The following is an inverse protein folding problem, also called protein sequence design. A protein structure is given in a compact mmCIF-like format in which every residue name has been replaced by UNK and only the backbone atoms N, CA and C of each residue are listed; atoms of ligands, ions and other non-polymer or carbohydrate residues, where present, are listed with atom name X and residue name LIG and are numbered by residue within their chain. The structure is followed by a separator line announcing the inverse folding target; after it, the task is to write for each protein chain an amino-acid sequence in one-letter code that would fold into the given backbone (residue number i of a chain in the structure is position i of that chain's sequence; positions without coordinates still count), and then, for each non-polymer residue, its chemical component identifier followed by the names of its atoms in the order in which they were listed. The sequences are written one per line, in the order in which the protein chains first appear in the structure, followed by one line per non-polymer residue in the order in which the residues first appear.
data_IF_501524937809
#
_entry.id   IF_501524937809
#
_cell.length_a   1.000
_cell.length_b   1.000
_cell.length_c   1.000
_cell.angle_alpha   90.00
_cell.angle_beta   90.00
_cell.angle_gamma   90.00
#
_symmetry.space_group_name_H-M   'P 1'
#
loop_
_entity.id
_entity.type
_entity.pdbx_description
1 polymer ?
#
# COMPACT_ATOMS: atom_id res chain seq x y z
N UNK A 1 17.98 24.53 -8.68
CA UNK A 1 16.79 23.54 -7.92
C UNK A 1 17.20 22.25 -7.37
N UNK A 2 16.83 21.85 -6.05
CA UNK A 2 16.92 20.68 -5.72
C UNK A 2 16.08 19.81 -6.44
N UNK A 3 16.26 18.68 -6.46
CA UNK A 3 15.80 17.51 -7.10
C UNK A 3 15.09 17.16 -5.64
N UNK A 4 13.74 16.74 -5.97
CA UNK A 4 12.61 16.41 -5.14
C UNK A 4 12.58 14.82 -4.68
N UNK A 5 12.97 14.29 -5.87
CA UNK A 5 13.20 13.08 -6.23
C UNK A 5 14.45 12.20 -5.73
N UNK A 6 15.24 13.36 -4.87
CA UNK A 6 16.33 12.81 -4.06
C UNK A 6 16.49 12.86 -2.42
N UNK A 7 15.19 13.61 -1.89
CA UNK A 7 14.49 13.60 -0.93
C UNK A 7 13.75 12.68 -0.03
N UNK A 8 13.16 11.77 -0.99
CA UNK A 8 12.17 11.04 -0.57
C UNK A 8 12.62 9.30 -1.61
N UNK A 9 12.56 8.42 -1.50
CA UNK A 9 12.69 7.35 -2.16
C UNK A 9 11.79 6.25 -2.23
N UNK A 10 11.04 5.74 -2.69
CA UNK A 10 10.12 4.30 -3.18
C UNK A 10 10.38 3.36 -1.73
N UNK A 11 9.66 3.41 -1.12
CA UNK A 11 9.16 2.08 0.24
C UNK A 11 9.89 1.08 -0.34
N UNK A 12 10.69 0.04 0.10
CA UNK A 12 10.96 -1.16 -0.47
C UNK A 12 9.87 -1.67 -0.47
N UNK A 13 9.10 -1.61 0.92
CA UNK A 13 8.29 -2.67 1.87
C UNK A 13 7.12 -3.18 0.80
N UNK A 14 6.55 -2.03 0.45
CA UNK A 14 5.49 -1.90 -0.57
C UNK A 14 5.19 -1.50 -1.61
N UNK A 15 6.70 -1.45 -2.57
CA UNK A 15 6.78 -1.15 -3.66
C UNK A 15 6.43 0.23 -4.19
N UNK A 16 5.81 1.35 -3.11
CA UNK A 16 5.61 2.57 -3.62
C UNK A 16 4.10 2.77 -3.06
N UNK A 17 3.44 1.43 -2.77
CA UNK A 17 1.81 1.33 -3.16
C UNK A 17 1.12 2.21 -1.71
N UNK A 18 2.21 2.19 -0.66
CA UNK A 18 1.78 3.25 0.90
C UNK A 18 1.07 1.76 1.38
N UNK A 19 0.53 0.64 0.86
CA UNK A 19 -0.32 -0.33 1.44
C UNK A 19 0.36 -1.97 1.35
N UNK A 20 0.07 -2.79 1.89
CA UNK A 20 0.57 -3.99 1.81
C UNK A 20 -0.92 -5.15 1.91
N UNK A 21 -0.88 -5.97 0.90
CA UNK A 21 -1.98 -6.98 0.72
C UNK A 21 -1.99 -7.67 2.28
N UNK A 22 -2.94 -8.31 2.58
CA UNK A 22 -3.74 -9.22 3.80
C UNK A 22 -3.13 -10.51 3.07
N UNK A 23 -2.08 -11.31 3.99
CA UNK A 23 -2.35 -12.73 3.47
C UNK A 23 -3.45 -13.56 3.91
N UNK A 24 -4.76 -13.51 4.94
CA UNK A 24 -5.52 -13.78 5.05
C UNK A 24 -6.34 -14.08 3.63
N UNK A 25 -6.70 -13.16 2.79
CA UNK A 25 -7.24 -13.11 1.30
C UNK A 25 -6.35 -14.11 -0.10
N UNK A 26 -5.21 -14.40 0.66
CA UNK A 26 -4.65 -15.23 -0.67
C UNK A 26 -5.29 -16.09 -0.93
N UNK A 27 -5.63 -17.37 -0.17
CA UNK A 27 -6.64 -18.28 -0.79
C UNK A 27 -7.78 -18.14 -1.35
N UNK A 28 -8.63 -17.05 -1.26
CA UNK A 28 -9.42 -16.00 -2.27
C UNK A 28 -8.97 -15.77 -3.38
N UNK A 29 -8.17 -15.02 -3.53
CA UNK A 29 -7.46 -14.83 -4.86
C UNK A 29 -6.95 -16.08 -5.65
N UNK A 30 -6.38 -17.08 -5.10
CA UNK A 30 -6.18 -18.72 -5.72
C UNK A 30 -6.93 -18.96 -6.53
N UNK A 31 -8.27 -19.11 -5.90
CA UNK A 31 -9.27 -19.86 -6.29
C UNK A 31 -10.00 -19.17 -7.63
N UNK A 32 -9.54 -17.61 -7.32
CA UNK A 32 -10.30 -16.67 -8.30
C UNK A 32 -9.29 -15.87 -9.11
N UNK A 33 -8.65 -16.49 -10.13
CA UNK A 33 -7.55 -16.17 -10.89
C UNK A 33 -7.61 -14.55 -11.58
N UNK A 34 -9.48 -14.73 -11.59
CA UNK A 34 -9.74 -13.39 -12.29
C UNK A 34 -9.33 -12.55 -11.53
N UNK A 35 -9.35 -12.73 -10.06
CA UNK A 35 -9.55 -11.21 -9.43
C UNK A 35 -8.30 -10.89 -9.03
N UNK A 36 -7.49 -11.67 -9.14
CA UNK A 36 -5.71 -11.83 -8.18
C UNK A 36 -4.78 -10.46 -9.13
N UNK A 37 -5.35 -9.86 -10.23
CA UNK A 37 -4.80 -8.67 -11.18
C UNK A 37 -5.34 -7.72 -10.53
N UNK A 38 -6.71 -7.76 -10.06
CA UNK A 38 -7.34 -6.88 -10.17
C UNK A 38 -7.26 -5.95 -8.17
N UNK A 39 -6.47 -7.13 -7.81
CA UNK A 39 -6.70 -6.75 -6.11
C UNK A 39 -5.68 -6.03 -6.47
N UNK A 40 -4.50 -5.96 -6.58
CA UNK A 40 -2.88 -5.56 -7.22
C UNK A 40 -3.24 -4.23 -7.24
N UNK A 41 -4.42 -3.81 -8.14
CA UNK A 41 -4.49 -2.48 -9.17
C UNK A 41 -5.71 -1.71 -7.98
N UNK A 42 -6.68 -2.36 -7.54
CA UNK A 42 -8.02 -2.02 -6.65
C UNK A 42 -8.06 -0.75 -6.27
N UNK A 43 -8.39 0.87 -6.06
CA UNK A 43 -8.30 1.43 -4.94
C UNK A 43 -9.15 1.70 -4.21
N UNK A 44 -9.34 1.75 -2.79
CA UNK A 44 -10.51 0.81 -1.58
C UNK A 44 -11.88 0.99 -2.02
N UNK A 45 -11.94 2.11 -2.86
CA UNK A 45 -13.82 2.05 -3.36
C UNK A 45 -14.22 1.16 -4.27
N UNK A 46 -13.13 0.78 -5.27
CA UNK A 46 -13.27 -0.71 -6.00
C UNK A 46 -13.77 -1.75 -5.40
N UNK A 47 -13.30 -2.09 -4.41
CA UNK A 47 -12.91 -3.23 -3.95
C UNK A 47 -14.44 -3.60 -3.00
N UNK A 48 -15.15 -2.08 -2.56
CA UNK A 48 -16.01 -2.45 -2.18
C UNK A 48 -17.23 -3.77 -3.27
N UNK A 49 -17.68 -3.08 -4.29
CA UNK A 49 -17.90 -3.01 -5.51
C UNK A 49 -17.95 -4.69 -5.93
N UNK A 50 -16.84 -5.25 -5.48
CA UNK A 50 -16.40 -6.79 -6.12
C UNK A 50 -16.37 -7.72 -5.01
N UNK A 51 -16.57 -6.57 -3.79
CA UNK A 51 -16.43 -7.59 -2.45
C UNK A 51 -18.41 -7.94 -2.45
N UNK A 52 -19.23 -7.01 -3.04
CA UNK A 52 -20.62 -7.02 -3.02
C UNK A 52 -21.63 -8.19 -3.66
N UNK A 53 -20.54 -8.81 -5.02
CA UNK A 53 -20.83 -9.84 -5.66
C UNK A 53 -20.44 -11.45 -4.81
N UNK A 54 -19.49 -11.15 -4.08
CA UNK A 54 -19.99 -12.59 -3.15
C UNK A 54 -20.01 -12.88 -2.08
N UNK A 55 -21.11 -13.94 -1.89
CA UNK A 55 -21.48 -13.91 -0.30
C UNK A 55 -19.86 -14.08 0.58
N UNK A 56 -19.37 -13.60 1.13
CA UNK A 56 -18.26 -13.13 2.17
C UNK A 56 -18.52 -12.65 3.85
N UNK A 57 -19.43 -13.57 4.21
CA UNK A 57 -19.19 -14.02 5.57
C UNK A 57 -18.40 -13.96 7.05
N UNK A 58 -17.17 -14.40 5.95
CA UNK A 58 -16.24 -15.00 6.62
C UNK A 58 -14.99 -14.22 6.49
N UNK A 59 -14.78 -12.94 6.60
CA UNK A 59 -13.31 -12.21 6.99
C UNK A 59 -13.70 -10.98 7.15
N UNK A 60 -14.13 -11.07 8.72
CA UNK A 60 -14.09 -9.55 9.01
C UNK A 60 -12.39 -8.44 8.81
N UNK A 61 -11.49 -9.34 8.44
CA UNK A 61 -10.37 -8.71 8.55
C UNK A 61 -9.94 -7.65 6.48
N UNK A 62 -9.55 -6.43 7.24
CA UNK A 62 -9.25 -5.94 5.62
C UNK A 62 -8.39 -6.17 4.52
N UNK A 63 -8.58 -6.33 3.19
CA UNK A 63 -7.98 -6.52 2.19
C UNK A 63 -6.69 -6.15 1.91
N UNK A 64 -6.58 -4.77 2.38
CA UNK A 64 -5.02 -4.65 2.41
C UNK A 64 -5.07 -3.63 4.31
N UNK A 65 -3.39 -3.47 4.43
CA UNK A 65 -2.98 -3.04 5.72
C UNK A 65 -2.27 -1.85 5.06
N UNK A 66 -1.89 -0.48 5.62
CA UNK A 66 -1.33 0.37 5.84
C UNK A 66 0.33 -0.71 5.96
N UNK A 67 0.94 0.24 5.36
CA UNK A 67 2.32 -0.05 4.90
C UNK A 67 3.40 0.74 6.34
N UNK A 68 3.51 0.03 7.45
CA UNK A 68 4.20 0.35 8.82
C UNK A 68 5.48 1.21 7.99
N UNK A 69 5.92 0.67 7.97
CA UNK A 69 7.17 1.24 6.92
C UNK A 69 7.63 3.08 6.37
N UNK A 70 6.31 2.90 5.85
CA UNK A 70 6.03 4.52 5.20
C UNK A 70 4.75 5.11 5.55
N UNK A 71 3.97 4.60 6.31
CA UNK A 71 2.90 5.46 6.88
C UNK A 71 2.12 5.62 6.14
N UNK A 72 1.21 4.72 5.21
CA UNK A 72 0.93 4.71 4.29
C UNK A 72 1.20 5.88 3.23
N UNK A 73 2.51 6.55 3.27
CA UNK A 73 2.72 7.35 1.73
C UNK A 73 3.41 6.78 0.78
N UNK A 74 3.85 5.32 0.97
CA UNK A 74 4.30 5.16 -0.49
C UNK A 74 5.85 5.23 -0.63
N UNK A 75 6.44 6.64 0.24
CA UNK A 75 7.21 6.82 -0.32
C UNK A 75 8.80 6.95 1.23
N UNK A 76 9.59 6.75 1.31
CA UNK A 76 10.67 7.26 3.12
C UNK A 76 11.54 7.84 2.84
N UNK A 77 11.78 9.42 3.87
CA UNK A 77 12.91 10.08 3.48
C UNK A 77 14.02 9.25 3.30
N UNK A 78 15.14 9.89 2.15
CA UNK A 78 16.37 9.43 1.97
C UNK A 78 16.68 9.96 3.08
N UNK A 79 17.87 9.97 3.40
CA UNK A 79 19.80 10.46 4.50
C UNK A 79 19.45 12.33 4.19
N UNK A 80 19.33 12.48 2.97
CA UNK A 80 19.30 13.99 2.66
C UNK A 80 17.95 14.86 3.14
N UNK A 81 17.11 13.93 2.67
CA UNK A 81 15.65 14.04 2.89
C UNK A 81 15.31 14.48 4.57
N UNK A 82 15.64 13.41 5.19
CA UNK A 82 16.09 13.98 6.81
C UNK A 82 17.33 14.57 6.88
N UNK A 83 17.94 14.56 6.73
CA UNK A 83 19.13 16.10 7.33
C UNK A 83 18.58 17.51 7.04
N UNK A 84 17.47 17.62 5.75
CA UNK A 84 17.18 18.98 5.59
C UNK A 84 16.06 19.12 6.11
N UNK A 85 15.26 17.77 6.51
CA UNK A 85 13.66 18.11 7.88
C UNK A 85 14.51 18.95 9.54
N UNK A 86 15.40 18.09 9.67
CA UNK A 86 16.08 18.09 10.81
C UNK A 86 16.72 20.07 10.91
N UNK A 87 17.34 19.84 9.96
CA UNK A 87 17.76 21.61 9.50
C UNK A 87 16.41 22.21 9.65
N UNK A 88 15.63 22.35 9.64
CA UNK A 88 14.24 23.23 8.89
C UNK A 88 13.54 22.67 10.17
N UNK A 89 13.38 21.81 11.43
CA UNK A 89 12.98 21.82 12.71
C UNK A 89 13.52 21.97 13.78
N UNK A 90 15.27 22.12 13.43
CA UNK A 90 15.84 22.88 14.73
C UNK A 90 16.07 24.71 14.80
#
# INVERSE_FOLDING_TARGET
MIDLDVLDKQCPKCSGLGRTANPAWFPLWATRSDLKDSFQTLKSKEILNIVDKTTLEELDEPVFYVCKECNGKGKILTDKGKGLLEYLVS
#
